data_IF_882608996890
#
_entry.id   IF_882608996890
#
_cell.length_a   1.000
_cell.length_b   1.000
_cell.length_c   1.000
_cell.angle_alpha   90.00
_cell.angle_beta   90.00
_cell.angle_gamma   90.00
#
_symmetry.space_group_name_H-M   'P 1'
#
loop_
_entity.id
_entity.type
_entity.pdbx_description
1 polymer ?
#
# COMPACT_ATOMS: atom_id res chain seq x y z
N UNK A 1 33.42 24.99 -9.55
CA UNK A 1 31.62 24.96 -9.98
C UNK A 1 31.73 26.92 -9.61
N UNK A 2 31.15 27.14 -10.28
CA UNK A 2 30.38 28.09 -10.02
C UNK A 2 28.39 28.04 -9.42
N UNK A 3 28.36 29.17 -8.43
CA UNK A 3 27.11 28.76 -7.60
C UNK A 3 25.67 28.44 -8.66
N UNK A 4 25.63 29.09 -10.28
CA UNK A 4 24.75 28.49 -10.66
C UNK A 4 25.15 27.26 -11.19
N UNK A 5 26.07 26.61 -11.19
CA UNK A 5 26.24 25.11 -11.70
C UNK A 5 26.03 24.43 -10.63
N UNK A 6 26.10 24.54 -9.56
CA UNK A 6 25.80 23.81 -8.40
C UNK A 6 24.39 23.81 -7.95
N UNK A 7 23.69 24.93 -8.60
CA UNK A 7 22.24 24.62 -7.99
C UNK A 7 21.40 24.09 -9.68
N UNK A 8 22.19 24.52 -10.71
CA UNK A 8 21.22 23.33 -11.97
C UNK A 8 21.54 22.13 -11.52
N UNK A 9 22.67 21.75 -11.32
CA UNK A 9 23.52 20.13 -10.77
C UNK A 9 22.47 19.95 -9.37
N UNK A 10 22.16 20.30 -8.74
CA UNK A 10 21.22 20.00 -7.73
C UNK A 10 19.54 19.65 -8.08
N UNK A 11 19.63 20.95 -9.04
CA UNK A 11 18.04 20.52 -9.45
C UNK A 11 17.83 19.32 -10.64
N UNK A 12 19.01 19.44 -11.50
CA UNK A 12 18.70 17.94 -12.21
C UNK A 12 19.31 16.47 -11.35
N UNK A 13 19.62 16.54 -10.49
CA UNK A 13 19.84 15.75 -9.28
C UNK A 13 18.66 15.49 -8.84
N UNK A 14 17.64 16.44 -8.29
CA UNK A 14 16.35 16.18 -8.00
C UNK A 14 15.05 15.75 -8.86
N UNK A 15 15.26 15.35 -10.08
CA UNK A 15 14.59 14.90 -11.25
C UNK A 15 14.99 13.23 -11.43
N UNK A 16 15.81 12.55 -10.30
CA UNK A 16 16.11 11.65 -10.24
C UNK A 16 16.15 10.77 -9.11
N UNK A 17 16.65 11.65 -7.87
CA UNK A 17 16.72 10.86 -6.68
C UNK A 17 15.21 12.41 -5.88
N UNK A 18 14.62 11.64 -4.68
CA UNK A 18 14.13 12.16 -3.50
C UNK A 18 15.31 13.27 -2.85
N UNK A 19 14.44 14.79 -2.87
CA UNK A 19 15.33 15.35 -2.52
C UNK A 19 15.67 15.15 -1.27
N UNK A 20 15.80 14.57 -0.55
CA UNK A 20 16.28 13.87 0.90
C UNK A 20 17.53 13.29 0.49
N UNK A 21 17.76 12.42 -0.37
CA UNK A 21 18.53 11.94 -0.59
C UNK A 21 19.60 12.56 -1.50
N UNK A 22 19.15 13.74 -2.41
CA UNK A 22 20.01 15.05 -2.82
C UNK A 22 21.00 15.46 -1.61
N UNK A 23 20.28 16.10 -0.65
CA UNK A 23 20.68 16.42 0.66
C UNK A 23 21.37 15.90 1.48
N UNK A 24 21.15 14.73 1.22
CA UNK A 24 22.32 14.00 2.18
C UNK A 24 23.42 13.81 1.31
N UNK A 25 23.64 13.60 0.05
CA UNK A 25 24.67 13.51 -1.07
C UNK A 25 25.19 14.53 -0.82
N UNK A 26 24.71 16.06 -0.68
CA UNK A 26 25.17 16.86 -0.70
C UNK A 26 26.37 17.34 0.84
N UNK A 27 25.33 16.45 2.10
CA UNK A 27 26.20 16.89 3.15
C UNK A 27 27.46 15.77 3.18
N UNK A 28 27.00 14.33 2.79
CA UNK A 28 28.15 13.40 3.07
C UNK A 28 28.59 13.16 1.56
N UNK A 29 29.55 13.75 0.49
CA UNK A 29 29.89 13.09 -0.75
C UNK A 29 30.40 12.17 -0.83
N UNK A 30 30.92 11.51 0.50
CA UNK A 30 31.58 9.97 0.52
C UNK A 30 30.95 9.35 0.41
N UNK A 31 29.45 9.35 0.61
CA UNK A 31 28.44 7.89 0.77
C UNK A 31 28.52 7.72 -0.57
N UNK A 32 28.21 8.51 -1.96
CA UNK A 32 28.35 7.78 -3.35
C UNK A 32 28.91 6.42 -3.78
N UNK A 33 30.50 6.70 -3.10
CA UNK A 33 31.48 5.84 -3.73
C UNK A 33 31.45 4.69 -2.29
N UNK A 34 30.74 4.70 -1.60
CA UNK A 34 30.82 3.58 -0.47
C UNK A 34 29.05 2.60 -0.94
N UNK A 35 29.47 1.52 -1.23
CA UNK A 35 28.48 0.35 -1.48
C UNK A 35 28.28 0.09 0.26
N UNK A 36 27.06 -0.38 0.44
CA UNK A 36 26.20 -0.89 1.33
C UNK A 36 25.67 -0.03 2.18
N UNK A 37 25.04 -0.15 3.10
CA UNK A 37 24.01 0.73 3.88
C UNK A 37 24.39 0.46 5.64
N UNK A 38 23.05 1.00 6.38
CA UNK A 38 22.98 0.78 7.67
C UNK A 38 21.61 0.71 7.70
N UNK A 39 21.72 -0.93 9.02
CA UNK A 39 20.96 -1.54 9.68
C UNK A 39 20.11 -0.77 9.88
N UNK A 40 18.44 -0.38 9.92
CA UNK A 40 18.23 0.77 11.12
C UNK A 40 16.44 -0.01 10.65
N UNK A 41 15.68 -0.02 11.90
CA UNK A 41 14.10 -0.11 12.00
C UNK A 41 13.08 1.24 11.16
N UNK A 42 12.97 1.02 10.38
CA UNK A 42 11.85 1.57 9.44
C UNK A 42 10.85 1.56 8.98
N UNK A 43 9.72 1.85 7.84
CA UNK A 43 8.45 1.76 7.01
C UNK A 43 8.82 1.37 5.65
N UNK A 44 9.02 0.03 5.08
CA UNK A 44 9.06 0.09 3.68
C UNK A 44 7.03 0.26 3.19
N UNK A 45 7.37 0.78 1.93
CA UNK A 45 6.04 1.26 1.67
C UNK A 45 5.40 0.55 -0.22
N UNK A 46 5.00 0.23 -0.63
CA UNK A 46 5.40 -0.44 -2.20
C UNK A 46 3.05 -0.09 -2.52
N UNK A 47 3.45 0.63 -3.53
CA UNK A 47 1.87 0.80 -4.24
C UNK A 47 1.87 0.50 -5.59
N UNK A 48 0.80 -0.11 -6.04
CA UNK A 48 0.43 -0.49 -7.55
C UNK A 48 -1.28 -0.64 -7.73
N UNK A 49 -1.11 -0.24 -9.19
CA UNK A 49 -3.06 0.47 -9.73
C UNK A 49 -3.48 -1.14 -9.97
N UNK A 50 -4.27 -1.03 -9.55
CA UNK A 50 -5.04 -2.39 -9.96
C UNK A 50 -5.62 -2.67 -11.23
N UNK A 51 -5.09 -3.64 -11.78
CA UNK A 51 -5.66 -3.81 -13.13
C UNK A 51 -5.15 -2.97 -13.88
N UNK A 52 -3.48 -2.33 -13.78
CA UNK A 52 -3.42 -1.18 -15.11
C UNK A 52 -2.90 -1.43 -16.04
N UNK A 53 -2.47 -2.89 -16.93
CA UNK A 53 -2.18 -3.64 -17.64
C UNK A 53 -3.97 -3.29 -18.65
N UNK A 54 -4.51 -3.23 -18.18
CA UNK A 54 -6.14 -3.57 -18.80
C UNK A 54 -6.17 -1.75 -19.29
N UNK A 55 -5.61 -0.96 -18.57
CA UNK A 55 -5.82 0.54 -18.41
C UNK A 55 -4.88 0.80 -19.42
N UNK A 56 -3.70 0.35 -19.25
CA UNK A 56 -2.43 1.17 -20.65
C UNK A 56 -2.76 0.22 -22.17
N UNK A 57 -3.82 -0.85 -21.73
CA UNK A 57 -4.14 -1.34 -23.19
C UNK A 57 -5.09 -0.56 -23.85
N UNK A 58 -6.45 0.12 -23.28
CA UNK A 58 -7.06 1.28 -24.03
C UNK A 58 -6.55 2.62 -24.08
N UNK A 59 -4.80 2.90 -23.88
CA UNK A 59 -4.52 4.16 -24.08
C UNK A 59 -3.37 4.15 -25.22
N UNK A 60 -3.44 5.06 -25.95
CA UNK A 60 -2.44 5.65 -26.88
C UNK A 60 -1.46 5.59 -25.92
N UNK A 61 0.10 5.44 -26.42
CA UNK A 61 1.45 5.91 -25.54
C UNK A 61 1.31 7.16 -25.11
N UNK A 62 1.05 8.53 -25.43
CA UNK A 62 0.99 9.71 -25.25
C UNK A 62 -0.52 9.58 -23.78
N UNK A 63 -1.54 9.22 -24.41
CA UNK A 63 -2.12 9.17 -23.22
C UNK A 63 -1.81 8.82 -22.17
N UNK A 64 -1.10 7.46 -22.05
CA UNK A 64 -0.90 6.48 -21.21
C UNK A 64 0.25 6.99 -20.15
N UNK A 65 1.39 8.29 -20.67
CA UNK A 65 2.67 8.84 -20.07
C UNK A 65 1.70 10.43 -19.48
N UNK A 66 0.62 10.62 -20.25
CA UNK A 66 -0.01 11.49 -19.24
C UNK A 66 -0.71 11.35 -17.94
N UNK A 67 -1.77 10.39 -18.06
CA UNK A 67 -2.33 10.02 -16.95
C UNK A 67 -1.33 8.91 -15.82
N UNK A 68 -0.08 8.47 -16.09
CA UNK A 68 0.72 7.98 -15.49
C UNK A 68 1.44 8.96 -14.87
N UNK A 69 1.63 9.73 -15.40
CA UNK A 69 2.58 11.39 -14.79
C UNK A 69 1.83 11.94 -13.96
N UNK A 70 -0.02 12.41 -14.09
CA UNK A 70 -0.68 13.42 -13.18
C UNK A 70 -0.65 12.03 -11.84
N UNK A 71 -0.91 10.72 -11.79
CA UNK A 71 -1.27 9.63 -10.71
C UNK A 71 0.57 9.79 -10.31
N UNK A 72 0.94 9.43 -10.62
CA UNK A 72 2.64 9.11 -10.00
C UNK A 72 2.80 10.81 -9.11
N UNK A 73 2.91 12.05 -10.04
CA UNK A 73 2.58 13.05 -8.67
C UNK A 73 1.70 13.41 -7.67
N UNK A 74 0.63 13.10 -7.89
CA UNK A 74 -0.17 13.51 -7.19
C UNK A 74 0.28 12.29 -5.44
N UNK A 75 0.40 11.13 -6.17
CA UNK A 75 1.00 10.54 -4.91
C UNK A 75 2.30 10.38 -4.12
N UNK A 76 3.44 11.14 -5.34
CA UNK A 76 4.49 11.07 -4.75
C UNK A 76 4.81 12.06 -3.63
N UNK A 77 4.16 13.18 -4.27
CA UNK A 77 4.12 14.58 -3.51
C UNK A 77 3.36 14.54 -1.69
N UNK A 78 1.96 13.31 -1.48
CA UNK A 78 1.86 12.98 -0.48
C UNK A 78 2.73 12.25 0.63
N UNK A 79 3.77 11.22 -0.30
CA UNK A 79 4.84 10.34 0.46
C UNK A 79 5.78 11.59 0.56
N UNK A 80 6.31 12.91 -0.04
CA UNK A 80 7.35 13.49 0.84
C UNK A 80 6.57 14.49 1.12
N UNK A 81 5.39 14.95 1.82
CA UNK A 81 4.83 15.66 2.51
C UNK A 81 5.14 15.47 3.48
N UNK A 82 4.88 13.77 3.96
CA UNK A 82 4.99 13.12 5.25
C UNK A 82 6.38 12.85 5.20
N UNK A 83 7.28 13.18 4.45
CA UNK A 83 8.79 12.72 4.84
C UNK A 83 9.11 11.36 4.25
N UNK A 84 8.45 10.90 3.91
CA UNK A 84 8.77 9.98 3.27
C UNK A 84 9.61 9.81 1.82
N UNK A 85 11.17 8.80 1.53
CA UNK A 85 12.14 8.99 -0.10
C UNK A 85 11.09 8.15 -0.44
N UNK A 86 11.21 8.84 -2.16
CA UNK A 86 10.77 7.77 -3.03
C UNK A 86 11.98 7.00 -3.36
N UNK A 87 11.98 5.74 -3.36
CA UNK A 87 13.39 4.66 -4.17
C UNK A 87 12.87 4.66 -5.39
N UNK A 88 12.11 4.16 -5.90
CA UNK A 88 11.90 4.25 -7.36
C UNK A 88 10.55 3.86 -7.96
N UNK A 89 10.39 3.71 -9.13
CA UNK A 89 9.18 3.89 -9.51
C UNK A 89 9.62 1.82 -10.60
N UNK A 90 8.48 1.15 -10.62
CA UNK A 90 8.38 -0.29 -11.01
C UNK A 90 6.82 0.18 -12.23
N UNK A 91 7.19 0.39 -13.05
CA UNK A 91 5.55 1.01 -14.09
C UNK A 91 4.90 1.98 -13.23
N UNK A 92 4.03 1.40 -12.72
CA UNK A 92 2.73 2.12 -12.35
C UNK A 92 3.00 1.89 -10.98
N UNK A 93 4.09 1.40 -10.48
CA UNK A 93 4.22 0.44 -9.08
C UNK A 93 4.94 1.91 -8.53
N UNK A 94 4.80 2.17 -7.35
CA UNK A 94 5.60 2.87 -6.32
C UNK A 94 6.09 2.68 -5.40
N UNK A 95 7.45 2.69 -5.19
CA UNK A 95 8.45 2.03 -4.01
C UNK A 95 9.08 3.01 -3.17
N UNK A 96 8.70 3.11 -1.57
CA UNK A 96 8.81 4.15 -1.09
C UNK A 96 9.70 3.79 0.65
N UNK A 97 10.27 4.51 1.64
CA UNK A 97 10.50 3.86 2.84
C UNK A 97 10.52 5.90 3.48
N UNK A 98 10.13 5.57 5.09
CA UNK A 98 10.12 6.53 5.82
C UNK A 98 10.86 6.17 6.88
N UNK A 99 11.57 7.01 7.51
CA UNK A 99 13.00 6.57 8.35
C UNK A 99 14.41 6.95 7.42
N UNK A 100 14.39 6.95 6.41
CA UNK A 100 15.69 7.31 6.34
C UNK A 100 15.62 8.29 4.73
N UNK A 101 16.82 8.97 4.42
CA UNK A 101 17.80 9.30 5.15
C UNK A 101 17.69 10.12 6.28
N UNK A 102 16.89 10.67 6.33
CA UNK A 102 16.00 11.46 7.68
C UNK A 102 15.30 10.29 8.76
N UNK A 103 16.09 10.15 9.57
CA UNK A 103 15.56 9.51 10.68
C UNK A 103 13.89 10.27 11.52
N UNK A 104 12.79 9.71 11.71
CA UNK A 104 11.85 10.01 12.59
C UNK A 104 11.33 8.73 13.38
N UNK A 105 11.20 9.23 14.47
CA UNK A 105 10.54 7.72 15.37
C UNK A 105 8.96 7.17 15.28
N UNK A 106 8.30 9.01 14.56
CA UNK A 106 7.32 8.21 13.70
C UNK A 106 6.59 7.69 12.67
N UNK A 107 7.83 7.00 12.06
CA UNK A 107 7.85 6.65 10.91
C UNK A 107 6.82 6.01 10.29
N UNK A 108 6.41 5.31 11.09
CA UNK A 108 5.13 4.27 10.61
C UNK A 108 3.54 4.67 10.86
N UNK A 109 3.80 6.14 11.61
CA UNK A 109 2.28 7.07 11.46
C UNK A 109 2.62 7.69 10.34
N UNK A 110 3.61 8.07 9.87
CA UNK A 110 4.07 8.72 8.66
C UNK A 110 3.43 8.11 7.39
N UNK A 111 3.75 6.82 7.07
CA UNK A 111 3.20 6.10 6.43
C UNK A 111 2.17 6.01 6.23
N UNK A 112 1.29 5.46 7.74
CA UNK A 112 0.41 4.76 7.31
C UNK A 112 -0.77 6.22 7.08
N UNK A 113 -0.70 7.31 7.64
CA UNK A 113 -1.31 8.69 7.24
C UNK A 113 -1.22 8.81 5.97
N UNK A 114 -0.62 9.10 5.39
CA UNK A 114 0.34 8.98 3.46
C UNK A 114 -0.44 8.03 3.05
N UNK A 115 -0.90 7.04 3.22
CA UNK A 115 -1.84 6.43 2.66
C UNK A 115 -3.15 6.51 2.59
N UNK A 116 -3.87 6.92 3.74
CA UNK A 116 -5.39 7.32 3.93
C UNK A 116 -5.07 8.41 3.04
N UNK A 117 -4.43 9.39 3.02
CA UNK A 117 -4.10 10.97 2.51
C UNK A 117 -4.07 10.32 0.48
N UNK A 118 -3.39 9.29 0.55
CA UNK A 118 -3.48 8.99 -0.97
C UNK A 118 -4.92 8.66 -1.56
N UNK A 119 -5.28 7.81 -0.76
CA UNK A 119 -7.38 7.09 -0.98
C UNK A 119 -7.76 8.20 -1.15
N UNK A 120 -7.97 9.65 -0.32
CA UNK A 120 -8.41 11.06 -0.58
C UNK A 120 -8.06 11.56 -1.51
N UNK A 121 -7.02 11.41 -1.91
CA UNK A 121 -6.27 11.99 -3.26
C UNK A 121 -7.25 11.40 -4.09
N UNK A 122 -6.84 9.94 -4.67
CA UNK A 122 -7.52 9.11 -5.60
C UNK A 122 -8.83 9.22 -5.49
N UNK A 123 -9.89 9.58 -4.38
CA UNK A 123 -11.08 9.78 -4.54
C UNK A 123 -11.07 11.09 -5.28
N UNK A 124 -10.20 12.45 -4.89
CA UNK A 124 -10.86 13.71 -5.21
C UNK A 124 -9.86 13.89 -6.82
N UNK A 125 -9.02 12.88 -7.13
CA UNK A 125 -8.89 12.73 -8.61
C UNK A 125 -9.65 12.09 -9.35
N UNK A 126 -10.51 11.00 -9.07
CA UNK A 126 -11.63 10.03 -10.15
C UNK A 126 -12.60 11.18 -10.22
N UNK A 127 -12.92 12.06 -8.76
CA UNK A 127 -14.12 13.07 -9.16
C UNK A 127 -13.82 14.34 -10.22
N UNK A 128 -12.34 14.66 -10.01
CA UNK A 128 -11.92 15.70 -10.84
C UNK A 128 -11.97 15.25 -12.24
N UNK A 129 -11.85 13.35 -13.04
CA UNK A 129 -11.63 12.96 -13.96
C UNK A 129 -13.11 12.84 -14.89
N UNK A 130 -13.85 12.74 -14.14
CA UNK A 130 -15.35 13.02 -14.23
C UNK A 130 -16.05 14.56 -14.56
N UNK A 131 -15.38 15.48 -13.57
CA UNK A 131 -16.11 16.67 -14.26
C UNK A 131 -15.27 17.11 -15.02
N UNK A 132 -13.94 17.27 -15.10
CA UNK A 132 -13.52 17.58 -16.57
C UNK A 132 -13.15 17.03 -17.82
N UNK A 133 -14.00 15.93 -17.73
CA UNK A 133 -14.05 14.89 -18.92
C UNK A 133 -12.85 14.75 -19.55
N UNK A 134 -11.43 14.79 -18.65
CA UNK A 134 -10.02 14.92 -18.62
C UNK A 134 -9.77 13.48 -19.16
N UNK A 135 -10.26 12.30 -18.87
CA UNK A 135 -9.79 10.86 -19.59
C UNK A 135 -10.69 10.91 -21.17
N UNK A 136 -9.11 10.06 -21.60
CA UNK A 136 -9.45 9.27 -22.88
C UNK A 136 -10.97 8.56 -23.38
N UNK A 137 -11.89 8.69 -24.09
CA UNK A 137 -13.14 8.76 -24.30
C UNK A 137 -13.10 6.91 -24.18
N UNK A 138 -11.86 6.26 -24.49
CA UNK A 138 -11.93 4.66 -24.11
C UNK A 138 -11.28 4.20 -22.54
N UNK A 139 -10.97 5.30 -21.70
CA UNK A 139 -10.85 5.23 -20.60
C UNK A 139 -12.27 5.32 -19.92
N UNK A 140 -12.97 6.72 -20.38
CA UNK A 140 -14.58 6.85 -19.67
C UNK A 140 -15.34 5.42 -19.74
N UNK A 141 -15.25 5.20 -20.80
CA UNK A 141 -16.23 3.69 -20.93
C UNK A 141 -15.57 2.32 -20.25
N UNK A 142 -13.97 2.15 -19.47
CA UNK A 142 -13.75 1.33 -19.00
C UNK A 142 -14.18 1.84 -17.28
N UNK A 143 -13.98 2.42 -17.61
CA UNK A 143 -14.59 3.59 -16.07
C UNK A 143 -15.80 2.87 -15.96
N UNK A 144 -16.49 3.55 -16.77
CA UNK A 144 -18.59 3.42 -16.03
C UNK A 144 -18.76 1.98 -16.69
N UNK A 145 -18.25 0.99 -17.30
CA UNK A 145 -18.29 -0.73 -16.67
C UNK A 145 -17.64 -1.24 -15.86
N UNK A 146 -16.54 -0.42 -15.22
CA UNK A 146 -16.01 -1.24 -13.99
C UNK A 146 -16.74 -0.88 -12.76
N UNK A 147 -17.22 0.42 -12.91
CA UNK A 147 -18.25 0.90 -11.76
C UNK A 147 -19.59 0.42 -11.96
N UNK A 148 -20.24 -0.03 -12.90
CA UNK A 148 -21.44 -0.78 -13.16
C UNK A 148 -21.03 -2.17 -12.54
N UNK A 149 -19.73 -2.86 -12.16
CA UNK A 149 -19.72 -3.98 -12.08
C UNK A 149 -19.27 -4.26 -10.67
N UNK A 150 -19.12 -2.83 -9.86
CA UNK A 150 -19.10 -2.46 -8.55
C UNK A 150 -17.26 -2.65 -8.41
N UNK A 151 -16.96 -2.58 -9.36
CA UNK A 151 -15.14 -2.19 -9.57
C UNK A 151 -14.49 -0.70 -9.40
N UNK A 152 -13.92 -0.27 -8.48
CA UNK A 152 -13.08 0.98 -8.20
C UNK A 152 -12.16 1.20 -9.33
N UNK A 153 -12.71 1.69 -10.29
CA UNK A 153 -11.21 2.49 -11.61
C UNK A 153 -10.20 3.27 -11.10
N UNK A 154 -9.38 2.94 -11.43
CA UNK A 154 -7.72 2.80 -10.63
C UNK A 154 -7.82 2.91 -9.26
N UNK A 155 -8.10 1.56 -8.74
CA UNK A 155 -8.03 1.56 -7.54
C UNK A 155 -6.64 1.06 -7.29
N UNK A 156 -5.75 1.42 -6.03
CA UNK A 156 -4.53 1.57 -5.86
C UNK A 156 -4.22 0.81 -4.53
N UNK A 157 -3.76 -0.50 -4.48
CA UNK A 157 -3.16 -1.41 -3.18
C UNK A 157 -1.43 -0.58 -2.62
N UNK A 158 -2.17 -0.95 -1.32
CA UNK A 158 -0.27 -0.18 -0.46
C UNK A 158 -0.23 -1.02 0.62
N UNK A 159 0.77 -2.13 0.26
CA UNK A 159 1.62 -2.45 1.65
C UNK A 159 2.46 -1.75 2.15
N UNK A 160 2.38 -1.69 3.64
CA UNK A 160 3.42 -1.23 4.59
C UNK A 160 4.07 -2.10 5.21
N UNK A 161 4.76 -1.75 6.11
CA UNK A 161 5.44 -3.05 6.81
C UNK A 161 6.85 -2.23 7.52
N UNK A 162 6.61 -2.47 9.04
CA UNK A 162 7.61 -1.54 10.00
C UNK A 162 8.42 -2.72 10.35
N UNK A 163 10.25 -2.42 10.37
CA UNK A 163 11.17 -3.31 11.27
C UNK A 163 12.36 -3.44 10.94
N UNK A 164 13.05 -3.94 10.95
CA UNK A 164 14.89 -4.08 10.41
C UNK A 164 14.82 -4.15 8.69
N UNK A 165 15.39 -3.40 8.61
CA UNK A 165 15.94 -3.16 7.05
C UNK A 165 17.29 -2.86 7.04
N UNK A 166 17.99 -2.83 6.09
CA UNK A 166 19.20 -2.16 5.06
C UNK A 166 18.77 -1.05 4.39
N UNK A 167 19.40 0.17 4.76
CA UNK A 167 19.15 0.87 3.43
C UNK A 167 20.69 2.18 3.19
N UNK A 168 20.58 2.25 2.04
CA UNK A 168 22.07 2.83 1.72
C UNK A 168 22.17 2.42 -0.14
N UNK A 169 23.59 2.96 -0.44
CA UNK A 169 23.82 2.69 -2.27
C UNK A 169 23.93 0.70 -2.33
N UNK A 170 23.05 0.82 -3.20
CA UNK A 170 22.98 -1.05 -3.65
C UNK A 170 23.10 -0.87 -5.09
N UNK A 171 23.58 -2.29 -5.55
CA UNK A 171 24.09 -2.20 -6.95
C UNK A 171 25.56 -2.98 -7.37
N UNK A 172 25.99 -1.53 -8.53
CA UNK A 172 27.51 -2.20 -9.35
C UNK A 172 28.19 -1.14 -8.71
N UNK A 173 29.84 -1.08 -8.87
CA UNK A 173 30.53 0.37 -8.32
C UNK A 173 30.05 1.05 -9.75
N UNK A 174 29.82 0.86 -11.27
CA UNK A 174 29.44 1.90 -11.54
C UNK A 174 28.13 2.64 -11.81
N UNK A 175 27.01 1.66 -10.76
CA UNK A 175 26.02 2.26 -11.06
C UNK A 175 25.00 1.79 -9.56
N UNK A 176 24.55 2.64 -8.85
CA UNK A 176 24.02 2.51 -7.41
C UNK A 176 22.88 3.58 -7.19
N UNK A 177 21.46 2.67 -6.35
CA UNK A 177 20.64 3.16 -6.26
C UNK A 177 20.69 3.31 -4.96
N UNK A 178 19.87 4.60 -4.37
CA UNK A 178 19.81 4.34 -2.71
C UNK A 178 18.55 4.01 -2.75
N UNK A 179 18.44 2.93 -1.93
CA UNK A 179 17.39 2.39 -2.19
C UNK A 179 17.71 1.00 -0.73
N UNK A 180 16.52 0.38 -0.21
CA UNK A 180 16.00 -0.59 1.04
C UNK A 180 15.91 -2.01 0.69
N UNK A 181 16.45 -2.66 1.53
CA UNK A 181 17.17 -3.95 1.07
C UNK A 181 16.42 -5.31 2.52
N UNK A 182 16.02 -6.18 2.50
CA UNK A 182 15.54 -6.85 3.50
C UNK A 182 14.16 -7.49 3.56
N UNK A 183 13.82 -8.52 4.48
CA UNK A 183 12.83 -9.35 4.64
C UNK A 183 11.83 -8.43 4.80
N UNK A 184 11.45 -7.62 5.73
CA UNK A 184 10.90 -6.32 6.04
C UNK A 184 9.90 -5.82 4.60
N UNK A 185 11.17 -5.47 3.63
CA UNK A 185 10.80 -4.77 2.16
C UNK A 185 10.15 -5.33 1.30
N UNK A 186 10.49 -6.81 1.44
CA UNK A 186 9.55 -8.46 0.36
C UNK A 186 7.78 -8.26 1.25
N UNK A 187 7.70 -8.24 2.67
CA UNK A 187 7.06 -8.25 3.18
C UNK A 187 5.60 -7.11 2.82
N UNK A 188 6.10 -6.26 2.70
CA UNK A 188 5.35 -5.13 2.00
C UNK A 188 5.21 -5.18 0.33
N UNK A 189 6.01 -5.26 0.01
CA UNK A 189 4.83 -6.02 -1.41
C UNK A 189 4.34 -7.03 -1.61
N UNK A 190 4.50 -8.33 -0.76
CA UNK A 190 3.71 -9.15 -0.55
C UNK A 190 2.45 -8.30 0.38
N UNK A 191 2.19 -7.26 0.71
CA UNK A 191 0.91 -7.01 1.29
C UNK A 191 0.42 -6.60 0.46
N UNK A 192 1.02 -5.44 -0.05
CA UNK A 192 0.51 -4.67 -1.56
C UNK A 192 -0.53 -5.87 -2.82
N UNK A 193 0.33 -7.00 -2.94
CA UNK A 193 0.01 -7.74 -3.80
C UNK A 193 -0.60 -8.58 -3.29
N UNK A 194 -1.24 -9.17 -2.01
CA UNK A 194 -1.85 -9.88 -1.24
C UNK A 194 -3.53 -9.26 -0.81
N UNK A 195 -3.43 -7.61 -1.01
CA UNK A 195 -4.53 -7.43 -0.84
C UNK A 195 -5.65 -7.53 -2.32
N UNK A 196 -5.66 -8.38 -3.10
CA UNK A 196 -6.34 -8.58 -3.97
C UNK A 196 -7.02 -9.82 -3.41
N UNK A 197 -6.71 -10.16 -2.71
CA UNK A 197 -7.32 -11.62 -2.26
C UNK A 197 -8.58 -10.75 -1.42
N UNK A 198 -8.06 -9.91 -0.91
CA UNK A 198 -8.95 -9.58 0.50
C UNK A 198 -10.36 -8.06 -0.55
N UNK A 199 -9.59 -7.79 -1.86
CA UNK A 199 -10.34 -6.29 -1.96
C UNK A 199 -9.97 -5.44 -1.39
N UNK A 200 -9.06 -5.12 -0.30
CA UNK A 200 -8.87 -4.15 -0.02
C UNK A 200 -7.91 -3.14 -0.66
N UNK A 201 -7.35 -2.04 -0.10
CA UNK A 201 -6.96 -0.83 0.29
C UNK A 201 -5.50 -0.41 0.52
N UNK A 202 -5.10 -0.82 1.75
CA UNK A 202 -4.01 -0.19 2.45
C UNK A 202 -3.97 -1.63 3.37
N UNK A 203 -3.02 -2.57 3.26
CA UNK A 203 -2.32 -3.60 4.15
C UNK A 203 -1.09 -3.45 5.03
N UNK A 204 -1.04 -3.46 6.19
CA UNK A 204 -0.10 -2.85 7.30
C UNK A 204 0.15 -4.44 8.21
N UNK A 205 1.52 -4.24 8.63
CA UNK A 205 2.04 -5.34 9.87
C UNK A 205 1.78 -4.92 10.96
N UNK A 206 1.43 -5.74 12.12
CA UNK A 206 1.01 -6.03 13.51
C UNK A 206 1.82 -4.96 14.23
N UNK A 207 3.46 -4.58 13.90
CA UNK A 207 4.41 -3.03 14.01
C UNK A 207 3.64 -1.79 13.71
N UNK A 208 3.48 -1.88 13.03
CA UNK A 208 2.41 -0.81 12.04
C UNK A 208 1.20 -0.42 12.90
N UNK A 209 0.50 -1.30 12.72
CA UNK A 209 -0.97 -1.05 13.63
C UNK A 209 -0.95 -1.05 14.83
N UNK A 210 -0.15 -1.48 15.59
CA UNK A 210 0.37 -0.85 17.24
C UNK A 210 0.79 0.13 17.29
N UNK A 211 1.56 0.88 16.39
CA UNK A 211 1.88 2.41 16.79
C UNK A 211 0.64 3.07 16.07
N UNK A 212 -0.28 3.35 15.39
CA UNK A 212 -1.05 3.46 14.60
C UNK A 212 -2.52 3.56 15.59
N UNK A 213 -3.33 2.58 16.09
CA UNK A 213 -3.96 2.08 16.46
C UNK A 213 -5.50 2.97 17.56
N UNK A 214 -4.80 3.95 17.98
CA UNK A 214 -5.41 4.78 18.51
C UNK A 214 -5.91 6.13 17.66
N UNK A 215 -5.00 5.76 16.46
CA UNK A 215 -5.12 7.07 15.23
C UNK A 215 -5.93 7.06 13.91
N UNK A 216 -6.39 5.62 14.29
CA UNK A 216 -6.70 4.92 12.75
C UNK A 216 -8.19 4.21 13.35
N UNK A 217 -8.70 4.08 12.36
CA UNK A 217 -9.84 3.04 12.54
C UNK A 217 -9.11 1.83 11.46
N UNK A 218 -9.38 0.56 11.98
CA UNK A 218 -9.13 -0.52 11.37
C UNK A 218 -9.41 -1.79 11.98
N UNK A 219 -8.68 -3.05 10.99
CA UNK A 219 -9.49 -4.29 11.62
C UNK A 219 -8.32 -5.68 11.03
N UNK A 220 -8.35 -6.28 11.71
CA UNK A 220 -7.47 -7.57 11.11
C UNK A 220 -8.07 -8.60 10.12
N UNK A 221 -7.03 -8.36 9.55
CA UNK A 221 -7.39 -9.25 7.75
C UNK A 221 -6.88 -10.60 8.12
N UNK A 222 -5.96 -11.17 8.34
CA UNK A 222 -5.64 -12.60 8.23
C UNK A 222 -4.27 -12.77 9.56
N UNK A 223 -4.13 -14.06 9.69
CA UNK A 223 -3.08 -14.39 10.34
C UNK A 223 -2.16 -15.22 8.44
N UNK A 224 -1.17 -14.57 8.46
CA UNK A 224 -1.03 -15.15 6.60
C UNK A 224 0.39 -16.17 6.93
N UNK A 225 0.84 -17.08 6.38
CA UNK A 225 2.15 -17.96 6.19
C UNK A 225 2.86 -16.97 5.15
N UNK A 226 3.85 -16.56 5.49
CA UNK A 226 4.65 -16.10 4.22
C UNK A 226 5.50 -17.00 3.77
N UNK A 227 5.51 -17.56 2.49
CA UNK A 227 6.90 -18.60 2.06
C UNK A 227 8.64 -17.52 2.22
N UNK A 228 9.02 -18.60 2.95
CA UNK A 228 10.33 -18.10 3.35
C UNK A 228 10.55 -17.52 4.69
N UNK A 229 9.23 -17.74 5.58
CA UNK A 229 9.20 -17.07 6.82
C UNK A 229 8.95 -18.17 7.64
N UNK A 230 9.78 -18.14 8.91
CA UNK A 230 8.93 -19.58 9.90
C UNK A 230 7.93 -19.22 11.05
N UNK A 231 8.00 -17.83 10.77
CA UNK A 231 6.62 -17.09 11.57
C UNK A 231 5.55 -17.02 10.60
N UNK A 232 4.05 -16.92 11.18
CA UNK A 232 3.25 -16.56 10.57
C UNK A 232 2.95 -14.88 11.08
N UNK A 233 2.86 -13.87 10.06
CA UNK A 233 2.72 -12.46 10.20
C UNK A 233 1.13 -12.33 10.21
N UNK A 234 0.37 -11.87 11.15
CA UNK A 234 -0.56 -10.77 11.24
C UNK A 234 -0.87 -10.01 10.72
N UNK A 235 -1.70 -9.24 9.72
CA UNK A 235 -2.09 -8.36 8.54
C UNK A 235 -3.30 -7.67 9.11
N UNK A 236 -3.13 -6.44 9.03
CA UNK A 236 -4.17 -5.91 9.31
C UNK A 236 -4.79 -4.35 8.19
N UNK A 237 -5.82 -4.31 7.77
CA UNK A 237 -6.34 -3.25 7.15
C UNK A 237 -6.21 -1.88 7.48
N UNK A 238 -5.78 -0.62 7.39
CA UNK A 238 -6.04 0.58 7.55
C UNK A 238 -7.50 1.24 6.71
N UNK A 239 -8.40 1.74 7.38
CA UNK A 239 -9.95 1.87 6.96
C UNK A 239 -9.63 3.31 6.64
N UNK A 240 -9.53 3.93 8.06
CA UNK A 240 -9.57 5.96 7.67
C UNK A 240 -8.77 6.11 9.41
N UNK A 241 -8.74 7.38 9.03
CA UNK A 241 -8.31 8.06 10.82
C UNK A 241 -9.56 7.82 11.24
N UNK A 242 -8.83 7.61 12.71
CA UNK A 242 -9.89 7.51 14.08
C UNK A 242 -11.30 8.83 13.89
N UNK A 243 -12.48 7.94 14.10
CA UNK A 243 -13.54 8.84 13.87
C UNK A 243 -14.04 8.92 12.42
N UNK A 244 -13.55 9.00 11.66
CA UNK A 244 -13.54 9.74 9.67
C UNK A 244 -14.47 8.81 9.46
N UNK A 245 -14.60 7.44 9.89
CA UNK A 245 -15.18 5.76 9.18
C UNK A 245 -16.62 6.18 8.81
N UNK A 246 -16.89 6.27 7.44
CA UNK A 246 -18.50 6.13 7.12
C UNK A 246 -19.19 5.51 7.98
N UNK A 247 -20.67 5.71 8.52
CA UNK A 247 -21.31 4.73 9.37
C UNK A 247 -21.44 3.28 8.67
N UNK A 248 -21.88 3.46 7.52
CA UNK A 248 -21.90 1.74 7.20
C UNK A 248 -20.62 1.29 6.83
N UNK A 249 -19.58 1.79 7.19
CA UNK A 249 -18.24 0.62 6.93
C UNK A 249 -17.99 0.87 8.54
N UNK A 250 -18.64 1.41 10.03
CA UNK A 250 -18.29 0.78 10.59
C UNK A 250 -19.70 -0.17 11.38
N UNK A 251 -20.68 0.20 11.04
CA UNK A 251 -21.67 -1.42 11.22
C UNK A 251 -20.79 -2.72 10.51
N UNK A 252 -20.52 -2.38 8.88
CA UNK A 252 -19.68 -3.40 8.51
C UNK A 252 -18.62 -3.84 9.56
N UNK A 253 -17.70 -3.65 9.96
CA UNK A 253 -16.45 -3.93 11.16
C UNK A 253 -16.81 -4.31 12.31
N UNK A 254 -18.15 -3.89 12.87
CA UNK A 254 -18.82 -4.51 14.38
C UNK A 254 -19.33 -5.45 13.88
N UNK A 255 -19.92 -5.97 12.93
CA UNK A 255 -20.11 -7.81 12.56
C UNK A 255 -19.02 -8.04 12.26
N UNK A 256 -18.23 -7.92 11.40
CA UNK A 256 -16.69 -8.57 11.48
C UNK A 256 -15.80 -8.78 12.39
N UNK A 257 -15.82 -7.84 13.04
CA UNK A 257 -15.19 -8.02 14.10
C UNK A 257 -15.91 -9.24 15.19
N UNK A 258 -17.30 -8.78 15.43
CA UNK A 258 -17.86 -10.24 15.98
C UNK A 258 -17.21 -11.75 15.64
N UNK A 259 -17.91 -11.03 13.80
CA UNK A 259 -17.57 -12.39 13.46
C UNK A 259 -16.15 -13.43 13.60
N UNK A 260 -14.61 -12.76 13.92
CA UNK A 260 -13.82 -13.21 13.78
C UNK A 260 -13.57 -13.88 15.41
N UNK A 261 -14.35 -13.45 16.26
CA UNK A 261 -14.28 -13.73 17.80
C UNK A 261 -14.93 -14.86 17.83
N UNK A 262 -15.62 -15.54 16.72
CA UNK A 262 -16.36 -16.64 16.52
C UNK A 262 -15.42 -17.69 15.85
N UNK A 263 -14.71 -16.97 14.63
CA UNK A 263 -14.34 -17.94 13.55
C UNK A 263 -13.20 -18.24 14.75
N UNK A 264 -11.94 -17.19 15.52
CA UNK A 264 -10.62 -17.74 16.19
C UNK A 264 -11.21 -18.81 17.49
N UNK A 265 -12.75 -19.16 17.54
CA UNK A 265 -13.11 -20.25 18.60
C UNK A 265 -13.43 -21.50 17.90
N UNK A 266 -12.79 -21.48 16.47
CA UNK A 266 -13.81 -22.70 15.71
C UNK A 266 -14.84 -22.65 15.36
N UNK A 267 -15.97 -21.90 15.87
CA UNK A 267 -17.02 -21.34 15.81
C UNK A 267 -18.05 -21.34 14.63
N UNK A 268 -17.61 -21.43 13.33
CA UNK A 268 -17.36 -21.42 11.65
C UNK A 268 -18.92 -20.82 11.67
N UNK A 269 -19.94 -21.74 11.63
CA UNK A 269 -21.52 -21.39 11.65
C UNK A 269 -21.57 -20.29 11.91
N UNK A 270 -21.65 -19.48 13.13
CA UNK A 270 -21.87 -18.19 13.98
C UNK A 270 -21.13 -17.19 13.38
N UNK A 271 -19.78 -17.69 12.65
CA UNK A 271 -18.99 -16.77 12.33
C UNK A 271 -19.38 -15.99 10.66
N UNK A 272 -20.05 -17.66 9.81
CA UNK A 272 -20.24 -17.59 8.37
C UNK A 272 -21.62 -16.51 8.66
N UNK A 273 -22.77 -16.78 9.56
CA UNK A 273 -24.00 -16.13 9.72
C UNK A 273 -23.47 -13.95 10.02
N UNK A 274 -22.68 -14.22 10.40
CA UNK A 274 -21.83 -13.12 10.75
C UNK A 274 -21.56 -12.13 10.16
N UNK A 275 -20.30 -12.70 9.31
CA UNK A 275 -19.77 -12.06 7.68
C UNK A 275 -20.99 -12.22 6.61
N UNK A 276 -22.05 -12.98 6.62
CA UNK A 276 -23.06 -12.63 5.57
C UNK A 276 -24.00 -11.64 5.64
N UNK A 277 -23.83 -11.06 7.17
CA UNK A 277 -24.76 -9.89 7.98
C UNK A 277 -24.01 -8.87 7.27
N UNK A 278 -22.74 -8.66 7.45
CA UNK A 278 -21.68 -7.66 7.01
C UNK A 278 -21.66 -7.45 5.79
N UNK A 279 -22.21 -8.79 4.92
CA UNK A 279 -22.20 -8.71 3.44
C UNK A 279 -23.59 -8.18 2.89
N UNK A 280 -24.75 -8.35 3.87
CA UNK A 280 -25.45 -7.86 3.74
C UNK A 280 -25.93 -5.97 3.70
N UNK A 281 -24.78 -5.77 5.03
CA UNK A 281 -24.75 -3.96 4.78
C UNK A 281 -24.06 -3.46 3.38
N UNK A 282 -22.82 -4.08 3.58
CA UNK A 282 -22.06 -3.98 2.19
C UNK A 282 -21.73 -5.13 1.62
N UNK A 283 -22.29 -5.68 0.04
CA UNK A 283 -21.78 -6.21 -0.50
C UNK A 283 -20.80 -6.21 -1.19
N UNK A 284 -19.90 -4.96 -1.46
CA UNK A 284 -18.81 -4.90 -1.75
C UNK A 284 -17.09 -4.28 -0.42
N UNK A 285 -18.11 -5.09 0.76
CA UNK A 285 -16.93 -5.43 1.63
C UNK A 285 -15.99 -7.06 1.38
N UNK A 286 -15.06 -7.24 0.17
CA UNK A 286 -14.23 -8.01 0.39
C UNK A 286 -13.65 -8.96 1.20
N UNK A 287 -12.80 -8.56 2.58
CA UNK A 287 -12.92 -9.19 4.16
C UNK A 287 -14.33 -10.28 3.95
N UNK A 288 -15.25 -9.77 4.50
CA UNK A 288 -16.68 -10.19 5.37
C UNK A 288 -16.99 -11.34 4.07
N UNK A 289 -16.94 -10.62 2.70
CA UNK A 289 -17.21 -11.82 1.89
C UNK A 289 -16.33 -13.43 1.68
N UNK A 290 -14.95 -12.75 1.50
CA UNK A 290 -14.07 -13.79 1.52
C UNK A 290 -14.08 -14.66 3.07
N UNK A 291 -14.24 -14.12 4.04
CA UNK A 291 -14.64 -14.96 5.28
C UNK A 291 -15.84 -15.79 5.46
N UNK A 292 -16.85 -15.26 4.80
CA UNK A 292 -18.05 -15.67 4.66
C UNK A 292 -17.72 -17.41 3.96
N UNK A 293 -17.53 -16.98 2.42
CA UNK A 293 -17.27 -18.10 1.83
C UNK A 293 -16.08 -19.64 2.84
N UNK A 294 -15.14 -19.29 3.05
CA UNK A 294 -14.02 -19.70 4.04
C UNK A 294 -14.79 -20.31 4.96
N UNK A 295 -15.66 -19.92 5.97
CA UNK A 295 -16.39 -20.18 7.32
C UNK A 295 -17.22 -21.67 6.42
N UNK A 296 -18.13 -20.93 5.36
CA UNK A 296 -19.05 -22.00 4.78
C UNK A 296 -18.25 -24.02 4.53
N UNK A 297 -16.55 -23.50 3.82
CA UNK A 297 -15.95 -24.51 3.76
C UNK A 297 -15.77 -25.47 5.14
N UNK A 298 -15.60 -24.51 5.96
CA UNK A 298 -14.79 -24.55 7.31
C UNK A 298 -15.56 -25.11 8.19
N UNK A 299 -17.10 -25.01 8.05
CA UNK A 299 -18.04 -25.56 8.62
C UNK A 299 -18.02 -27.52 8.03
N UNK A 300 -17.96 -27.72 6.78
CA UNK A 300 -17.96 -29.45 6.36
C UNK A 300 -16.46 -29.80 6.67
N UNK A 301 -15.45 -29.26 6.72
CA UNK A 301 -14.25 -29.65 6.63
C UNK A 301 -12.82 -28.41 7.16
N UNK A 302 -13.69 -28.35 8.84
CA UNK A 302 -12.71 -27.61 10.21
C UNK A 302 -11.13 -27.75 9.93
N UNK A 303 -10.37 -26.73 9.70
CA UNK A 303 -9.06 -26.59 9.56
C UNK A 303 -8.28 -27.40 10.90
N UNK A 304 -7.11 -27.44 10.67
CA UNK A 304 -5.97 -27.43 11.92
C UNK A 304 -5.43 -26.40 12.48
N UNK A 305 -5.48 -25.44 11.52
CA UNK A 305 -5.45 -24.11 12.13
C UNK A 305 -5.64 -23.13 11.05
N UNK A 306 -5.64 -21.88 12.03
CA UNK A 306 -6.33 -20.66 11.30
C UNK A 306 -5.64 -19.82 10.47
N UNK A 307 -4.07 -20.14 9.88
CA UNK A 307 -3.30 -19.32 9.63
C UNK A 307 -3.41 -19.95 7.88
N UNK A 308 -3.82 -18.61 7.34
CA UNK A 308 -4.18 -18.25 6.12
C UNK A 308 -2.68 -18.80 4.95
N UNK A 309 -2.49 -19.60 3.79
CA UNK A 309 -1.75 -20.31 3.27
C UNK A 309 -2.23 -20.15 1.84
N UNK A 310 -1.88 -18.82 1.28
CA UNK A 310 -2.28 -18.49 0.03
C UNK A 310 -2.20 -19.78 -1.06
N UNK A 311 -2.48 -20.47 -2.09
CA UNK A 311 -2.01 -21.04 -2.79
C UNK A 311 -1.41 -20.95 -3.42
N UNK A 312 0.12 -20.85 -3.72
CA UNK A 312 0.98 -20.70 -4.89
C UNK A 312 0.65 -20.41 -5.93
N UNK A 313 0.00 -19.66 -7.22
CA UNK A 313 0.05 -19.79 -8.31
C UNK A 313 0.89 -19.19 -9.25
#
# INVERSE_FOLDING_TARGET
>A
MKEKEKEFVQGAFGHYLSPAVVNEIMTNPGMVDQLGGEERVMTAFFSDVASFSTISENLTPVELVNFINEYLSDMCDIVEEYGGTIDKFEGDAILAFYGAPVYYDDHAVRGCMACIDQQKRLTEMRDRWDQDRSLPPALQQLRERWEGEGRTFAHVRMGLTAGPMVVGNMGSRSRTDYTMMGDTVNLAARFESGQKIYGTAIMVNEAIYKAVEDLVEARRLDVIQVVGKEEPVTAYEILDRKGELPQLAQDVVELYNKGLEFYDRFEFAEAQRLFEQAVDVDPTDGPAALYADRCEDYVENPPTDLVFRAESK
#
